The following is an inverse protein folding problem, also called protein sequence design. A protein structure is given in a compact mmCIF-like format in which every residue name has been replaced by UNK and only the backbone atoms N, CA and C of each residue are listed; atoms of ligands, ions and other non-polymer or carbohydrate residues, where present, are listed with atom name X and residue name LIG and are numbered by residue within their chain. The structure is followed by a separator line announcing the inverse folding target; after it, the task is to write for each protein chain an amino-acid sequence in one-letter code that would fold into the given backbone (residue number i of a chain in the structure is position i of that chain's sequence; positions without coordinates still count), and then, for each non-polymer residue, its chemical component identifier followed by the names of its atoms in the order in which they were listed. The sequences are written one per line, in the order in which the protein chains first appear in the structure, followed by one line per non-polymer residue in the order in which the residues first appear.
data_IF_659973121174
#
_entry.id   IF_659973121174
#
_cell.length_a   1.000
_cell.length_b   1.000
_cell.length_c   1.000
_cell.angle_alpha   90.00
_cell.angle_beta   90.00
_cell.angle_gamma   90.00
#
_symmetry.space_group_name_H-M   'P 1'
#
loop_
_entity.id
_entity.type
_entity.pdbx_description
1 polymer ?
#
# COMPACT_ATOMS: atom_id res chain seq x y z
N UNK A 1 -20.57 -56.72 3.79
CA UNK A 1 -19.72 -55.83 2.06
C UNK A 1 -19.71 -57.06 1.26
N UNK A 2 -20.20 -56.76 -0.09
CA UNK A 2 -20.05 -57.73 -0.91
C UNK A 2 -18.79 -57.79 -1.38
N UNK A 3 -18.20 -58.57 -2.12
CA UNK A 3 -16.72 -58.65 -2.85
C UNK A 3 -16.36 -57.63 -4.09
N UNK A 4 -17.64 -57.29 -4.63
CA UNK A 4 -18.02 -55.72 -5.58
C UNK A 4 -17.85 -54.58 -4.51
N UNK A 5 -17.88 -54.27 -3.89
CA UNK A 5 -18.29 -53.49 -2.82
C UNK A 5 -16.41 -53.02 -2.19
N UNK A 6 -15.90 -54.25 -1.92
CA UNK A 6 -13.98 -54.41 -1.60
C UNK A 6 -13.00 -53.88 -2.20
N UNK A 7 -13.73 -54.15 -3.86
CA UNK A 7 -13.01 -54.05 -4.73
C UNK A 7 -13.06 -52.32 -5.41
N UNK A 8 -14.03 -52.17 -5.05
CA UNK A 8 -14.64 -50.40 -5.57
C UNK A 8 -13.93 -49.42 -4.31
N UNK A 9 -14.10 -50.00 -3.45
CA UNK A 9 -12.96 -49.21 -2.00
C UNK A 9 -11.79 -49.69 -2.33
N UNK A 10 -11.04 -50.52 -2.35
CA UNK A 10 -9.78 -50.56 -2.64
C UNK A 10 -9.31 -49.89 -3.86
N UNK A 11 -9.61 -49.78 -5.35
CA UNK A 11 -9.69 -48.51 -6.37
C UNK A 11 -9.73 -47.38 -5.73
N UNK A 12 -10.85 -46.96 -5.12
CA UNK A 12 -10.74 -45.71 -4.69
C UNK A 12 -9.45 -45.37 -3.25
N UNK A 13 -9.27 -46.58 -2.74
CA UNK A 13 -8.38 -45.97 -1.84
C UNK A 13 -6.50 -45.69 -2.89
N UNK A 14 -6.13 -46.80 -3.66
CA UNK A 14 -5.38 -46.43 -4.47
C UNK A 14 -5.22 -45.28 -5.05
N UNK A 15 -6.35 -44.97 -5.59
CA UNK A 15 -6.83 -43.69 -6.25
C UNK A 15 -6.23 -42.88 -5.53
N UNK A 16 -6.61 -42.35 -4.01
CA UNK A 16 -6.75 -41.51 -3.51
C UNK A 16 -5.22 -41.25 -3.21
N UNK A 17 -4.52 -42.32 -2.99
CA UNK A 17 -2.74 -42.80 -2.24
C UNK A 17 -1.91 -42.01 -3.74
N UNK A 18 -2.11 -42.87 -4.77
CA UNK A 18 -1.97 -41.92 -6.21
C UNK A 18 -1.68 -40.29 -6.13
N UNK A 19 -3.03 -39.91 -6.18
CA UNK A 19 -3.22 -38.08 -6.12
C UNK A 19 -2.41 -37.55 -5.43
N UNK A 20 -2.31 -38.51 -3.69
CA UNK A 20 -1.61 -37.56 -2.59
C UNK A 20 0.11 -37.59 -2.98
N UNK A 21 0.29 -38.61 -3.78
CA UNK A 21 1.92 -39.02 -4.08
C UNK A 21 2.17 -38.26 -5.46
N UNK A 22 1.70 -38.05 -6.58
CA UNK A 22 1.11 -36.87 -7.29
C UNK A 22 1.47 -35.87 -6.55
N UNK A 23 0.41 -35.16 -6.00
CA UNK A 23 0.72 -33.83 -5.31
C UNK A 23 1.94 -33.62 -5.02
N UNK A 24 2.39 -34.50 -3.26
CA UNK A 24 4.18 -34.37 -2.71
C UNK A 24 4.88 -34.65 -3.67
N UNK A 25 4.87 -35.19 -4.66
CA UNK A 25 6.25 -35.20 -5.58
C UNK A 25 5.86 -33.88 -6.79
N UNK A 26 4.83 -33.01 -6.79
CA UNK A 26 4.86 -31.80 -7.69
C UNK A 26 5.38 -31.08 -6.25
N UNK A 27 4.92 -31.08 -5.39
CA UNK A 27 5.70 -30.18 -4.01
C UNK A 27 6.67 -29.92 -4.02
N UNK A 28 7.45 -31.35 -4.19
CA UNK A 28 9.19 -31.76 -3.76
C UNK A 28 9.84 -30.77 -4.99
N UNK A 29 9.32 -31.47 -6.11
CA UNK A 29 9.72 -30.46 -7.72
C UNK A 29 9.80 -28.95 -7.70
N UNK A 30 8.62 -28.69 -7.07
CA UNK A 30 8.37 -27.19 -7.25
C UNK A 30 9.54 -26.61 -6.23
N UNK A 31 9.64 -27.10 -5.14
CA UNK A 31 10.93 -26.55 -3.64
C UNK A 31 12.44 -26.31 -4.43
N UNK A 32 12.07 -27.37 -5.00
CA UNK A 32 13.78 -27.73 -5.73
C UNK A 32 13.79 -26.94 -6.93
N UNK A 33 12.96 -26.73 -7.87
CA UNK A 33 12.94 -25.95 -8.94
C UNK A 33 12.75 -24.33 -8.58
N UNK A 34 12.76 -23.66 -7.32
CA UNK A 34 12.20 -22.24 -7.68
C UNK A 34 13.35 -21.53 -7.29
N UNK A 35 14.20 -22.06 -6.68
CA UNK A 35 15.69 -21.51 -6.63
C UNK A 35 16.57 -21.32 -8.03
N UNK A 36 16.27 -22.29 -8.90
CA UNK A 36 16.43 -22.37 -10.00
C UNK A 36 15.53 -21.16 -11.34
N UNK A 37 14.67 -21.27 -10.75
CA UNK A 37 13.38 -20.79 -11.93
C UNK A 37 13.90 -18.86 -11.51
N UNK A 38 14.19 -18.46 -9.63
CA UNK A 38 14.05 -17.58 -9.67
C UNK A 38 15.48 -17.07 -9.84
N UNK A 39 16.59 -17.77 -10.23
CA UNK A 39 17.68 -16.84 -10.92
C UNK A 39 17.26 -16.86 -11.84
N UNK A 40 16.31 -17.16 -13.38
CA UNK A 40 16.04 -16.80 -14.33
C UNK A 40 14.98 -16.24 -14.81
N UNK A 41 15.15 -15.25 -13.56
CA UNK A 41 13.65 -14.38 -13.67
C UNK A 41 14.66 -12.85 -14.19
N UNK A 42 16.15 -12.84 -13.59
CA UNK A 42 16.78 -11.44 -13.79
C UNK A 42 17.42 -11.17 -15.12
N UNK A 43 17.20 -12.22 -16.02
CA UNK A 43 17.34 -11.84 -17.53
C UNK A 43 16.46 -12.09 -18.80
N UNK A 44 15.30 -11.39 -18.02
CA UNK A 44 13.94 -11.17 -19.14
C UNK A 44 14.39 -9.90 -19.55
N UNK A 45 14.78 -9.61 -20.89
CA UNK A 45 14.69 -8.32 -22.00
C UNK A 45 13.45 -8.00 -22.29
N UNK A 46 13.23 -6.80 -21.29
CA UNK A 46 11.46 -6.46 -21.06
C UNK A 46 10.86 -6.32 -19.76
N UNK A 47 10.99 -7.01 -19.21
CA UNK A 47 9.96 -7.40 -18.07
C UNK A 47 10.43 -6.05 -16.93
N UNK A 48 9.04 -5.70 -16.40
CA UNK A 48 9.03 -4.52 -15.65
C UNK A 48 9.55 -5.06 -14.28
N UNK A 49 10.28 -4.36 -13.32
CA UNK A 49 10.80 -4.37 -12.00
C UNK A 49 9.64 -3.86 -11.21
N UNK A 50 9.14 -4.47 -10.21
CA UNK A 50 8.15 -3.79 -9.52
C UNK A 50 9.00 -3.67 -8.28
N UNK A 51 8.89 -2.85 -7.51
CA UNK A 51 8.79 -2.42 -6.02
C UNK A 51 7.48 -2.21 -5.44
N UNK A 52 7.44 -3.43 -4.36
CA UNK A 52 6.22 -3.18 -3.26
C UNK A 52 6.53 -2.30 -2.17
N UNK A 53 6.05 -1.66 -1.88
CA UNK A 53 6.25 -0.15 -0.58
C UNK A 53 4.90 -1.10 0.21
N UNK A 54 4.75 -1.50 1.00
CA UNK A 54 4.26 -2.06 2.44
C UNK A 54 4.53 -1.59 3.46
N UNK A 55 3.26 -1.49 4.27
CA UNK A 55 4.00 -0.31 5.71
C UNK A 55 2.32 0.32 6.12
N UNK A 56 2.13 1.00 7.29
CA UNK A 56 1.10 1.87 7.68
C UNK A 56 0.93 2.90 7.17
N UNK A 57 0.20 4.31 7.73
CA UNK A 57 0.42 5.72 7.11
C UNK A 57 1.43 6.44 6.80
N UNK A 58 2.54 6.00 7.12
CA UNK A 58 3.64 6.61 7.01
C UNK A 58 4.18 6.18 5.35
N UNK A 59 3.35 4.72 5.11
CA UNK A 59 4.05 4.43 3.76
C UNK A 59 2.82 4.98 2.65
N UNK A 60 1.22 4.89 3.20
CA UNK A 60 0.20 5.30 2.74
C UNK A 60 0.49 6.51 1.91
N UNK A 61 0.93 7.42 2.74
CA UNK A 61 1.07 9.05 2.93
C UNK A 61 0.20 9.61 3.58
N UNK A 62 -0.68 9.41 4.51
CA UNK A 62 -1.67 9.99 5.03
C UNK A 62 -1.08 11.86 5.33
N UNK A 63 -2.79 12.60 5.36
CA UNK A 63 -2.21 14.33 5.16
C UNK A 63 -1.94 14.84 4.12
N UNK A 64 -1.24 13.85 3.01
CA UNK A 64 -1.00 14.50 1.63
C UNK A 64 -1.55 13.74 0.18
N UNK A 65 -1.86 14.55 -0.48
CA UNK A 65 -1.93 13.89 -1.79
C UNK A 65 -1.10 12.94 -2.41
N UNK A 66 -1.99 12.11 -2.94
CA UNK A 66 -1.61 10.34 -3.08
C UNK A 66 -0.32 10.29 -3.80
N UNK A 67 -0.07 11.23 -4.74
CA UNK A 67 1.21 11.81 -5.50
C UNK A 67 2.78 12.41 -4.84
N UNK A 68 2.33 12.87 -3.38
CA UNK A 68 3.23 13.32 -2.72
C UNK A 68 3.70 12.47 -1.49
N UNK A 69 3.10 11.06 -1.70
CA UNK A 69 3.33 9.84 -0.54
C UNK A 69 5.08 9.16 -1.22
N UNK A 70 6.07 9.06 0.10
CA UNK A 70 7.03 8.95 -0.92
C UNK A 70 7.19 7.60 -2.01
N UNK A 71 6.06 6.48 -1.80
CA UNK A 71 5.95 5.69 -2.78
C UNK A 71 6.00 6.24 -3.84
N UNK A 72 5.12 6.90 -4.38
CA UNK A 72 4.70 8.35 -5.42
C UNK A 72 5.50 8.33 -6.31
N UNK A 73 6.40 9.21 -4.68
CA UNK A 73 7.68 10.46 -5.26
C UNK A 73 8.69 9.62 -5.65
N UNK A 74 9.39 8.23 -5.16
CA UNK A 74 10.02 7.35 -5.43
C UNK A 74 9.70 7.13 -6.98
N UNK A 75 8.82 6.82 -7.40
CA UNK A 75 8.28 6.56 -9.33
C UNK A 75 9.27 7.51 -9.87
N UNK A 76 8.79 8.70 -9.18
CA UNK A 76 9.20 9.73 -10.26
C UNK A 76 10.15 9.78 -10.55
N UNK A 77 11.59 9.65 -8.93
CA UNK A 77 12.56 9.77 -9.10
C UNK A 77 13.23 8.37 -9.48
N UNK A 78 12.93 7.09 -9.98
CA UNK A 78 13.59 6.02 -10.37
C UNK A 78 13.33 6.10 -11.77
N UNK A 79 11.62 6.17 -12.20
CA UNK A 79 11.12 6.05 -13.65
C UNK A 79 9.90 6.39 -13.50
N UNK A 80 9.95 7.45 -14.13
CA UNK A 80 8.85 8.54 -14.15
C UNK A 80 7.46 8.40 -15.26
N UNK A 81 8.18 7.41 -16.53
CA UNK A 81 7.28 6.91 -17.15
C UNK A 81 6.72 5.41 -16.61
N UNK A 82 6.75 5.03 -15.10
CA UNK A 82 7.02 3.40 -14.78
C UNK A 82 7.23 2.35 -16.62
N UNK A 83 7.79 2.55 -16.82
CA UNK A 83 8.04 1.77 -17.94
C UNK A 83 8.91 0.38 -17.92
N UNK A 84 10.53 0.87 -17.23
CA UNK A 84 11.33 -0.48 -16.60
C UNK A 84 10.69 -0.78 -15.28
N UNK A 85 10.34 0.35 -14.46
CA UNK A 85 10.67 -0.07 -12.88
C UNK A 85 9.07 0.68 -12.73
N UNK A 86 8.43 0.10 -11.70
CA UNK A 86 6.87 0.14 -11.18
C UNK A 86 7.08 -0.25 -9.42
N UNK A 87 6.41 1.24 -8.61
CA UNK A 87 6.32 1.19 -7.66
C UNK A 87 5.15 1.33 -6.86
N UNK A 88 4.43 0.53 -6.39
CA UNK A 88 3.39 -0.02 -5.89
C UNK A 88 2.75 0.63 -4.53
N UNK A 89 2.18 1.64 -4.31
CA UNK A 89 2.01 1.74 -2.86
C UNK A 89 0.94 0.84 -2.16
N UNK A 90 0.76 0.16 -1.01
CA UNK A 90 0.38 -0.96 -0.13
C UNK A 90 0.06 -0.50 1.28
N UNK A 91 0.43 0.71 1.78
CA UNK A 91 -0.04 1.32 2.71
C UNK A 91 -1.00 1.54 3.14
N UNK A 92 -1.24 0.96 4.40
CA UNK A 92 -2.82 1.32 4.78
C UNK A 92 -2.52 1.52 6.38
N UNK A 93 -3.29 3.07 6.29
CA UNK A 93 -3.28 3.86 7.92
C UNK A 93 -4.28 2.66 8.77
N UNK A 94 -3.07 2.68 10.51
CA UNK A 94 -3.89 1.97 11.37
C UNK A 94 -3.32 0.60 10.91
N UNK A 95 -3.04 0.18 10.24
CA UNK A 95 -2.55 -1.22 9.84
C UNK A 95 -0.77 -1.73 11.01
N UNK A 96 -1.08 -2.60 11.91
CA UNK A 96 0.14 -2.92 12.97
C UNK A 96 0.56 -4.34 11.73
N UNK A 97 1.90 -4.38 12.57
CA UNK A 97 2.70 -5.22 11.98
C UNK A 97 2.12 -7.14 11.83
N UNK A 98 0.86 -6.86 12.42
CA UNK A 98 0.47 -8.68 12.37
C UNK A 98 -0.86 -9.02 11.35
N UNK A 99 -1.24 -7.68 11.10
CA UNK A 99 -2.36 -7.77 9.94
C UNK A 99 -1.50 -7.53 8.72
N UNK A 100 -0.09 -6.84 8.65
CA UNK A 100 0.34 -6.79 7.65
C UNK A 100 0.44 -8.36 7.40
N UNK A 101 1.61 -8.97 8.39
CA UNK A 101 1.80 -10.00 8.19
C UNK A 101 1.02 -11.30 7.46
N UNK A 102 -0.33 -11.14 8.06
CA UNK A 102 -1.85 -11.66 7.35
C UNK A 102 -1.81 -11.40 6.11
N UNK A 103 -1.23 -10.55 5.36
CA UNK A 103 -1.90 -10.16 4.12
C UNK A 103 -0.45 -10.00 2.89
N UNK A 104 0.49 -10.58 3.87
CA UNK A 104 1.95 -10.30 3.16
C UNK A 104 1.74 -11.89 2.02
N UNK A 105 1.58 -12.86 1.51
CA UNK A 105 1.05 -13.99 0.91
C UNK A 105 0.42 -13.28 -0.55
N UNK A 106 -0.88 -13.17 0.08
CA UNK A 106 -1.58 -12.13 -1.08
C UNK A 106 -1.19 -11.04 -1.98
N UNK A 107 -0.51 -10.34 -1.33
CA UNK A 107 -0.16 -8.65 -1.84
C UNK A 107 1.43 -10.12 -2.88
N UNK A 108 2.33 -10.44 -2.54
CA UNK A 108 3.18 -11.26 -3.06
C UNK A 108 2.71 -12.14 -4.12
N UNK A 109 1.59 -12.69 -3.86
CA UNK A 109 0.96 -13.41 -5.05
C UNK A 109 0.39 -12.06 -6.21
N UNK A 110 0.14 -11.36 -6.19
CA UNK A 110 -0.80 -10.09 -6.23
C UNK A 110 0.21 -9.70 -7.67
N UNK A 111 1.01 -8.90 -6.20
CA UNK A 111 2.07 -7.57 -7.18
C UNK A 111 2.99 -8.49 -7.96
N UNK A 112 3.77 -9.96 -7.63
CA UNK A 112 5.01 -10.35 -7.81
C UNK A 112 5.96 -9.71 -8.27
N UNK A 113 6.30 -8.77 -6.94
CA UNK A 113 7.61 -7.93 -6.80
C UNK A 113 8.93 -8.23 -6.63
N UNK A 114 10.06 -7.78 -7.55
CA UNK A 114 11.53 -7.73 -7.33
C UNK A 114 11.94 -7.64 -5.78
N UNK A 115 11.23 -6.40 -5.41
CA UNK A 115 11.81 -5.74 -5.08
C UNK A 115 10.82 -5.50 -3.29
N UNK A 116 10.62 -5.54 -1.87
CA UNK A 116 9.84 -5.19 -1.27
C UNK A 116 10.59 -4.34 -0.03
N UNK A 117 9.89 -3.04 -0.02
CA UNK A 117 10.03 -1.50 0.84
C UNK A 117 9.07 -1.71 2.12
N UNK A 118 9.84 -1.98 3.39
CA UNK A 118 8.86 -2.80 4.91
C UNK A 118 9.27 -1.66 5.69
N UNK A 119 7.92 -0.64 6.00
CA UNK A 119 7.63 0.31 6.95
C UNK A 119 6.60 -0.06 7.94
N UNK A 120 6.72 -0.39 9.26
CA UNK A 120 5.80 -1.08 9.52
C UNK A 120 6.27 -1.34 11.26
N UNK A 121 5.48 -0.82 12.41
CA UNK A 121 5.73 -1.34 13.62
C UNK A 121 5.13 -0.09 14.59
N UNK A 122 4.00 0.84 13.96
CA UNK A 122 3.91 2.31 14.74
C UNK A 122 2.64 2.06 15.34
N UNK A 123 1.58 1.59 14.85
CA UNK A 123 0.17 1.04 14.82
C UNK A 123 0.17 -0.33 15.79
N UNK A 124 1.30 -1.10 16.31
CA UNK A 124 1.89 -2.15 17.19
C UNK A 124 1.87 -1.71 18.85
N UNK A 125 1.90 -0.18 18.59
CA UNK A 125 1.80 0.52 20.14
C UNK A 125 0.17 0.48 20.36
N UNK A 126 -0.83 0.95 19.68
CA UNK A 126 -2.52 0.91 20.20
C UNK A 126 -3.40 0.09 19.53
N UNK A 127 -2.97 -0.68 18.30
CA UNK A 127 -3.58 -1.43 17.80
C UNK A 127 -3.68 -2.86 17.78
N UNK A 128 -4.10 -3.58 18.78
CA UNK A 128 -3.29 -4.89 19.13
C UNK A 128 -4.71 -5.67 18.81
N UNK A 129 -6.12 -5.61 18.31
CA UNK A 129 -6.88 -6.19 18.60
C UNK A 129 -7.13 -6.73 16.61
N UNK A 130 -7.17 -6.22 15.93
CA UNK A 130 -7.21 -6.51 14.80
C UNK A 130 -6.30 -7.56 13.84
N UNK A 131 -5.17 -7.74 14.59
CA UNK A 131 -4.29 -8.62 14.19
C UNK A 131 -4.05 -10.16 14.78
N UNK A 132 -4.44 -9.79 15.96
CA UNK A 132 -4.93 -11.44 16.71
C UNK A 132 -5.88 -12.25 15.86
N UNK A 133 -7.58 -11.27 15.85
CA UNK A 133 -8.13 -12.48 15.11
C UNK A 133 -8.45 -12.58 13.96
N UNK A 134 -7.64 -11.98 12.78
CA UNK A 134 -7.25 -12.02 11.54
C UNK A 134 -5.97 -12.88 11.82
N UNK A 135 -5.05 -13.20 11.96
CA UNK A 135 -3.61 -14.08 12.54
C UNK A 135 -4.17 -15.45 12.69
N UNK A 136 -5.63 -16.04 12.32
CA UNK A 136 -5.69 -17.35 12.42
C UNK A 136 -4.43 -18.40 11.16
N UNK A 137 -4.15 -19.08 11.43
CA UNK A 137 -2.78 -19.45 11.05
C UNK A 137 -3.01 -19.64 9.51
N UNK A 138 -2.51 -19.35 8.51
CA UNK A 138 -3.04 -20.05 6.91
C UNK A 138 -3.41 -21.55 6.80
N UNK A 139 -3.98 -22.42 6.67
CA UNK A 139 -4.56 -23.19 6.16
C UNK A 139 -3.76 -23.95 5.54
N UNK A 140 -2.41 -24.77 6.49
CA UNK A 140 -1.06 -25.42 5.68
C UNK A 140 -1.17 -25.74 4.71
N UNK A 141 -2.29 -26.11 4.13
CA UNK A 141 -2.60 -26.34 2.51
C UNK A 141 -2.45 -24.93 1.84
N UNK A 142 -2.42 -23.96 2.45
CA UNK A 142 -2.50 -22.68 1.58
C UNK A 142 -0.99 -22.25 0.96
N UNK A 143 -0.08 -22.83 2.01
CA UNK A 143 1.44 -22.76 1.63
C UNK A 143 1.88 -23.58 0.79
N UNK A 144 1.12 -24.36 0.42
CA UNK A 144 2.13 -25.66 -1.06
C UNK A 144 2.13 -24.97 -1.84
N UNK A 145 2.84 -25.02 -2.70
CA UNK A 145 3.32 -24.31 -3.94
C UNK A 145 2.76 -24.63 -5.17
N UNK A 146 2.20 -25.84 -4.93
CA UNK A 146 0.88 -26.95 -6.18
C UNK A 146 -0.30 -25.82 -5.72
N UNK A 147 -0.67 -25.58 -4.57
CA UNK A 147 -1.54 -24.72 -4.52
C UNK A 147 -1.79 -23.32 -5.02
N UNK A 148 -0.30 -22.63 -4.82
CA UNK A 148 -0.23 -21.36 -5.49
C UNK A 148 -0.20 -21.30 -7.03
N UNK A 149 0.74 -22.43 -7.39
CA UNK A 149 0.75 -23.24 -9.07
C UNK A 149 -0.73 -22.64 -9.23
N UNK A 150 -1.87 -24.11 -9.09
CA UNK A 150 -3.08 -24.18 -9.54
C UNK A 150 -3.73 -22.32 -9.25
N UNK A 151 -3.31 -21.61 -8.29
CA UNK A 151 -4.20 -20.65 -8.18
C UNK A 151 -3.25 -19.54 -9.71
N UNK A 152 -2.21 -19.64 -9.39
CA UNK A 152 -1.28 -18.64 -10.89
C UNK A 152 -2.37 -19.65 -12.57
N UNK A 153 -1.96 -20.44 -12.41
CA UNK A 153 -2.81 -21.02 -13.63
C UNK A 153 -4.27 -20.82 -13.85
N UNK A 154 -5.24 -20.92 -12.80
CA UNK A 154 -6.58 -19.73 -13.06
C UNK A 154 -6.33 -18.43 -12.64
N UNK A 155 -5.57 -17.49 -12.51
CA UNK A 155 -5.53 -16.55 -12.77
C UNK A 155 -5.08 -16.25 -14.58
N UNK A 156 -4.19 -16.76 -14.53
CA UNK A 156 -3.62 -16.73 -16.25
C UNK A 156 -4.42 -17.35 -17.17
N UNK A 157 -5.35 -18.27 -16.63
CA UNK A 157 -6.42 -19.02 -17.50
C UNK A 157 -7.82 -18.50 -17.87
N UNK A 158 -7.96 -17.24 -16.99
CA UNK A 158 -9.19 -15.98 -16.96
C UNK A 158 -8.83 -15.00 -17.58
N UNK A 159 -7.40 -14.74 -18.13
CA UNK A 159 -6.93 -13.69 -18.88
C UNK A 159 -6.97 -11.97 -17.86
N UNK A 160 -7.53 -12.10 -16.71
CA UNK A 160 -7.72 -10.97 -15.75
C UNK A 160 -5.56 -10.81 -15.52
N UNK A 161 -5.32 -10.16 -15.97
CA UNK A 161 -3.82 -9.60 -15.84
C UNK A 161 -4.43 -9.03 -14.26
N UNK A 162 -3.31 -9.72 -13.33
CA UNK A 162 -3.38 -9.18 -11.69
C UNK A 162 -3.24 -7.47 -11.59
N UNK A 163 -4.41 -7.48 -11.00
CA UNK A 163 -4.72 -5.92 -10.75
C UNK A 163 -3.47 -5.45 -9.41
N UNK A 164 -2.79 -4.87 -9.63
CA UNK A 164 -2.01 -4.21 -8.82
C UNK A 164 -2.66 -3.35 -8.08
N UNK A 165 -3.83 -2.77 -7.97
CA UNK A 165 -4.29 -1.94 -7.19
C UNK A 165 -3.98 -1.93 -5.88
N UNK A 166 -4.18 -0.63 -5.20
CA UNK A 166 -3.65 -0.39 -4.04
C UNK A 166 -5.36 -0.87 -3.57
N UNK A 167 -5.01 -1.19 -1.99
CA UNK A 167 -6.54 -1.82 -1.00
C UNK A 167 -7.00 0.10 -1.11
N UNK A 168 -8.43 -0.34 -1.23
CA UNK A 168 -9.52 1.21 -0.62
C UNK A 168 -9.61 1.05 0.64
N UNK A 169 -8.74 2.00 1.51
CA UNK A 169 -8.80 2.31 2.80
C UNK A 169 -10.26 3.57 3.23
N UNK A 170 -11.05 3.42 3.93
CA UNK A 170 -12.32 3.77 3.76
C UNK A 170 -12.49 4.04 5.26
N UNK A 171 -12.76 4.99 5.95
CA UNK A 171 -13.69 4.78 7.77
C UNK A 171 -14.95 4.95 7.16
N UNK A 172 -15.30 3.82 8.44
CA UNK A 172 -16.80 3.47 8.88
C UNK A 172 -17.18 3.85 10.56
N UNK A 173 -17.93 4.85 10.86
CA UNK A 173 -17.69 5.04 12.33
C UNK A 173 -15.91 5.09 12.61
N UNK A 174 -15.77 4.83 13.99
CA UNK A 174 -14.79 4.50 14.39
C UNK A 174 -13.55 3.68 13.85
N UNK A 175 -13.55 2.69 12.84
CA UNK A 175 -13.33 1.71 12.34
C UNK A 175 -12.19 2.36 10.72
N UNK A 176 -11.24 2.00 10.34
CA UNK A 176 -10.83 2.01 9.33
C UNK A 176 -10.55 0.76 8.60
N UNK A 177 -11.49 0.82 7.75
CA UNK A 177 -11.73 -0.30 6.95
C UNK A 177 -10.55 -0.41 5.79
N UNK A 178 -10.76 -1.64 5.11
CA UNK A 178 -9.82 -2.23 3.36
C UNK A 178 -10.50 -3.03 3.15
N UNK A 179 -11.16 -2.56 1.91
CA UNK A 179 -11.46 -3.56 0.54
C UNK A 179 -10.65 -3.80 -0.44
N UNK A 180 -10.31 -4.70 -0.21
CA UNK A 180 -9.58 -5.97 -1.14
C UNK A 180 -10.37 -6.83 -1.87
N UNK A 181 -10.35 -7.28 -3.21
CA UNK A 181 -10.60 -8.40 -3.77
C UNK A 181 -12.51 -8.46 -3.47
N UNK A 182 -12.80 -7.42 -3.33
CA UNK A 182 -14.48 -7.87 -2.80
C UNK A 182 -14.58 -7.76 -1.28
N UNK A 183 -13.78 -7.78 -0.84
CA UNK A 183 -13.51 -8.13 1.12
C UNK A 183 -13.17 -7.20 1.54
N UNK A 184 -14.24 -6.60 2.43
CA UNK A 184 -13.86 -5.37 3.48
C UNK A 184 -13.54 -5.95 4.99
N UNK A 185 -12.34 -5.56 5.22
CA UNK A 185 -12.00 -6.27 6.24
C UNK A 185 -11.69 -4.83 7.64
N UNK A 186 -11.37 -4.55 8.79
CA UNK A 186 -11.47 -3.88 9.61
C UNK A 186 -9.56 -3.98 10.18
N UNK A 187 -8.95 -3.34 9.97
CA UNK A 187 -7.22 -2.86 10.20
C UNK A 187 -7.22 -2.04 11.23
N UNK A 188 -8.02 -1.11 11.66
CA UNK A 188 -7.99 -0.11 13.03
C UNK A 188 -9.48 -0.30 13.74
N UNK A 189 -9.08 -0.26 15.06
CA UNK A 189 -10.36 -0.15 15.69
C UNK A 189 -9.53 0.64 16.98
N UNK A 190 -9.92 2.25 17.89
CA UNK A 190 -9.47 2.71 19.22
C UNK A 190 -10.47 1.76 19.80
N UNK A 191 -9.71 0.51 20.95
CA UNK A 191 -10.17 -0.08 21.80
C UNK A 191 -9.99 1.23 23.19
N UNK A 192 -10.91 1.69 23.81
CA UNK A 192 -10.60 2.84 24.78
C UNK A 192 -10.18 1.44 26.11
N UNK A 193 -9.26 2.33 26.70
CA UNK A 193 -8.65 1.46 28.56
C UNK A 193 -7.60 0.53 27.62
N UNK A 194 -7.17 0.36 27.05
CA UNK A 194 -6.04 -0.64 27.05
C UNK A 194 -4.12 0.17 26.76
N UNK A 195 -3.94 -0.03 27.80
CA UNK A 195 -2.51 0.55 28.12
C UNK A 195 -1.99 0.59 26.63
N UNK A 196 -1.16 1.63 26.12
CA UNK A 196 0.50 1.30 24.73
C UNK A 196 1.03 0.58 25.14
N UNK A 197 1.61 -0.46 24.11
CA UNK A 197 2.02 -1.49 24.43
C UNK A 197 3.53 -0.16 23.95
N UNK A 198 5.14 -0.27 24.79
CA UNK A 198 5.73 0.20 24.48
C UNK A 198 7.53 -0.44 25.00
N UNK A 199 8.05 0.11 24.86
CA UNK A 199 9.50 -0.06 24.85
C UNK A 199 10.07 -1.61 24.22
N UNK A 200 10.36 -2.87 25.24
CA UNK A 200 11.09 -4.27 24.78
C UNK A 200 9.83 -4.68 24.13
N UNK A 201 8.55 -5.12 24.91
CA UNK A 201 7.24 -5.62 24.72
C UNK A 201 7.04 -5.36 22.87
N UNK A 202 6.90 -3.82 22.81
CA UNK A 202 6.62 -3.61 21.27
C UNK A 202 7.99 -3.79 20.28
N UNK A 203 8.98 -3.89 20.96
CA UNK A 203 10.13 -4.39 20.00
C UNK A 203 10.59 -5.92 19.54
N UNK A 204 10.13 -6.92 20.71
CA UNK A 204 9.76 -7.76 20.46
C UNK A 204 8.70 -8.28 19.63
N UNK A 205 7.43 -7.79 19.88
CA UNK A 205 6.22 -8.32 19.23
C UNK A 205 6.82 -7.75 17.45
N UNK A 206 6.79 -6.65 17.41
CA UNK A 206 6.93 -6.05 16.09
C UNK A 206 8.61 -6.57 15.46
N UNK A 207 9.72 -6.92 15.88
CA UNK A 207 10.16 -7.64 15.58
C UNK A 207 10.13 -9.28 15.12
N UNK A 208 9.43 -9.90 15.63
CA UNK A 208 8.56 -11.11 15.52
C UNK A 208 8.12 -11.54 14.34
N UNK A 209 6.98 -10.08 14.09
CA UNK A 209 6.45 -9.90 12.57
C UNK A 209 7.01 -10.12 11.54
N UNK A 210 8.15 -8.39 11.67
CA UNK A 210 8.93 -8.10 10.80
C UNK A 210 9.73 -9.78 10.15
N UNK A 211 10.28 -10.75 11.13
CA UNK A 211 10.84 -11.52 10.84
C UNK A 211 10.00 -12.43 9.99
N UNK A 212 9.29 -12.60 10.41
CA UNK A 212 8.41 -13.57 9.14
C UNK A 212 7.48 -13.10 8.19
N UNK A 213 7.42 -11.45 8.05
CA UNK A 213 7.23 -10.98 7.30
C UNK A 213 8.62 -10.72 5.60
N UNK A 214 9.61 -10.57 6.37
CA UNK A 214 11.19 -11.08 5.76
C UNK A 214 11.51 -12.46 4.96
N UNK A 215 10.75 -13.62 6.06
CA UNK A 215 10.70 -14.89 5.16
C UNK A 215 9.95 -15.11 4.32
N UNK A 216 8.89 -14.64 4.67
CA UNK A 216 7.67 -14.69 3.35
C UNK A 216 8.20 -13.85 1.79
N UNK A 217 8.43 -12.85 2.20
CA UNK A 217 9.22 -12.39 0.98
C UNK A 217 10.30 -13.06 0.49
N UNK A 218 11.39 -13.25 1.18
CA UNK A 218 12.27 -14.32 0.48
C UNK A 218 11.95 -15.16 -0.38
N UNK A 219 11.07 -16.57 0.52
CA UNK A 219 10.23 -17.41 0.15
C UNK A 219 9.35 -17.11 -1.32
N UNK A 220 8.69 -16.19 -1.49
CA UNK A 220 8.36 -15.73 -2.82
C UNK A 220 8.98 -15.48 -4.18
N UNK A 221 11.25 -15.55 -3.90
CA UNK A 221 11.79 -14.89 -4.48
C UNK A 221 11.85 -13.24 -4.44
N UNK A 222 11.57 -12.62 -3.74
CA UNK A 222 11.89 -10.89 -4.24
C UNK A 222 12.31 -10.91 -2.74
N UNK A 223 13.40 -9.38 -3.12
CA UNK A 223 14.41 -9.12 -1.61
C UNK A 223 13.53 -8.03 -0.97
N UNK A 224 13.97 -8.24 0.20
CA UNK A 224 13.32 -7.44 1.52
C UNK A 224 13.92 -6.30 1.84
N UNK A 225 13.60 -5.25 1.97
CA UNK A 225 14.70 -3.94 1.97
C UNK A 225 13.57 -3.29 3.69
N UNK A 226 14.25 -3.67 4.89
CA UNK A 226 14.00 -2.44 5.60
C UNK A 226 14.23 -1.28 5.69
N UNK A 227 12.69 -0.20 6.04
CA UNK A 227 12.80 0.71 6.47
C UNK A 227 12.96 1.47 8.06
N UNK A 228 13.54 2.45 8.21
CA UNK A 228 13.19 3.63 9.64
C UNK A 228 12.34 4.42 8.93
N UNK A 229 11.59 4.59 10.11
CA UNK A 229 10.66 5.54 10.23
C UNK A 229 11.78 7.30 10.09
N UNK A 230 10.57 7.84 9.54
CA UNK A 230 11.89 9.37 8.76
C UNK A 230 11.71 10.63 10.64
N UNK A 231 11.78 9.95 11.31
CA UNK A 231 11.78 10.59 12.87
C UNK A 231 12.32 10.13 13.88
N UNK A 232 13.09 9.97 15.05
CA UNK A 232 13.39 9.84 16.17
C UNK A 232 13.03 10.81 17.26
N UNK A 233 11.89 11.86 17.29
CA UNK A 233 11.17 12.43 18.01
C UNK A 233 10.69 12.59 19.51
N UNK A 234 10.06 10.97 19.30
CA UNK A 234 9.55 10.53 20.49
C UNK A 234 10.32 9.30 20.52
N UNK A 235 10.16 8.34 21.91
CA UNK A 235 10.52 7.27 22.59
C UNK A 235 10.06 5.88 21.69
N UNK A 236 8.77 5.98 21.10
CA UNK A 236 8.25 5.05 20.57
C UNK A 236 8.74 5.05 19.24
N UNK A 237 9.37 6.04 18.26
CA UNK A 237 10.01 6.05 16.94
C UNK A 237 11.59 5.86 17.14
N UNK A 238 12.03 6.14 18.18
CA UNK A 238 13.46 5.52 18.89
C UNK A 238 13.50 3.78 18.65
N UNK A 239 12.02 3.18 19.51
CA UNK A 239 12.54 2.20 20.03
C UNK A 239 11.93 1.23 18.60
N UNK A 240 11.10 1.84 17.80
CA UNK A 240 11.08 1.41 16.33
C UNK A 240 12.17 1.05 15.57
N UNK A 241 12.86 2.49 15.42
CA UNK A 241 14.04 2.61 14.39
C UNK A 241 14.89 1.22 15.14
N UNK A 242 15.61 1.48 15.76
CA UNK A 242 16.11 0.79 16.97
C UNK A 242 15.99 -0.92 16.27
N UNK A 243 14.97 -1.01 16.75
CA UNK A 243 13.84 -2.67 16.25
C UNK A 243 14.73 -2.65 14.65
N UNK A 244 13.96 -2.02 13.68
CA UNK A 244 14.65 -2.23 12.37
C UNK A 244 15.78 -2.20 11.79
N UNK A 245 16.57 -1.48 12.71
CA UNK A 245 18.43 -1.81 12.61
C UNK A 245 18.65 -3.21 13.03
N UNK A 246 18.36 -3.49 14.48
CA UNK A 246 18.63 -4.66 14.99
C UNK A 246 17.98 -6.13 14.09
N UNK A 247 16.73 -6.06 13.47
CA UNK A 247 16.08 -7.14 12.76
C UNK A 247 17.26 -6.92 11.91
N UNK A 248 17.47 -6.15 10.69
CA UNK A 248 18.20 -5.92 10.23
C UNK A 248 19.22 -6.66 9.70
N UNK A 249 20.19 -6.46 10.93
CA UNK A 249 21.31 -6.92 10.93
C UNK A 249 21.25 -7.99 11.62
N UNK A 250 20.30 -8.86 12.06
CA UNK A 250 20.43 -10.02 12.74
C UNK A 250 19.72 -10.63 11.66
N UNK A 251 19.00 -10.81 10.30
CA UNK A 251 18.60 -11.62 9.35
C UNK A 251 19.19 -11.04 7.92
N UNK A 252 20.51 -10.27 7.90
CA UNK A 252 21.37 -9.83 7.29
C UNK A 252 20.48 -9.17 6.12
N UNK A 253 19.65 -8.28 6.12
CA UNK A 253 18.58 -7.41 5.43
C UNK A 253 18.73 -6.42 5.49
N UNK A 254 19.21 -6.05 3.61
CA UNK A 254 19.32 -4.41 3.74
C UNK A 254 18.73 -3.38 4.52
N UNK A 255 19.13 -2.74 4.48
CA UNK A 255 18.50 -1.18 5.77
C UNK A 255 18.86 0.08 5.19
N UNK A 256 17.63 0.75 4.87
CA UNK A 256 17.79 2.06 4.40
C UNK A 256 17.25 2.93 5.91
N UNK A 257 18.03 3.66 6.37
CA UNK A 257 18.03 3.96 7.75
C UNK A 257 17.80 5.83 6.94
N UNK A 258 16.32 5.48 7.19
CA UNK A 258 15.43 7.05 6.63
C UNK A 258 15.80 8.33 8.06
N UNK A 259 16.06 7.57 9.23
CA UNK A 259 15.22 8.78 10.24
C UNK A 259 17.36 8.83 10.36
N UNK A 260 18.12 8.12 10.44
CA UNK A 260 19.44 9.29 10.19
C UNK A 260 19.80 9.81 9.11
N UNK A 261 19.70 9.88 7.63
CA UNK A 261 19.64 10.51 6.71
C UNK A 261 18.47 11.51 6.86
N UNK A 262 17.73 12.01 7.53
CA UNK A 262 16.70 12.97 8.13
C UNK A 262 17.32 13.87 9.06
N UNK A 263 17.73 13.65 10.09
CA UNK A 263 18.49 14.34 11.17
C UNK A 263 19.21 16.02 10.57
N UNK A 264 20.29 15.97 9.68
CA UNK A 264 20.53 17.49 9.21
C UNK A 264 19.45 18.25 8.76
N UNK A 265 18.73 17.27 7.49
CA UNK A 265 17.57 18.16 6.81
C UNK A 265 16.67 19.24 8.32
N UNK A 266 16.26 18.10 8.80
CA UNK A 266 15.10 18.64 10.14
C UNK A 266 15.96 19.47 10.88
N UNK A 267 17.39 19.28 11.16
CA UNK A 267 18.30 20.59 11.65
C UNK A 267 18.46 21.62 10.91
N UNK A 268 18.26 21.68 9.35
CA UNK A 268 18.40 22.94 8.11
C UNK A 268 16.99 23.27 7.88
N UNK A 269 15.79 22.23 7.58
CA UNK A 269 14.70 23.35 7.40
C UNK A 269 13.49 23.39 8.16
N UNK A 270 13.81 22.45 9.41
CA UNK A 270 12.62 23.10 10.77
C UNK A 270 11.67 21.55 10.94
N UNK A 271 11.90 21.23 12.12
CA UNK A 271 10.50 20.21 12.18
C UNK A 271 9.18 19.97 11.59
N UNK A 272 8.65 21.26 11.54
CA UNK A 272 7.42 21.72 11.05
C UNK A 272 7.20 21.87 9.61
N UNK A 273 8.28 21.82 8.77
CA UNK A 273 8.48 22.23 7.61
C UNK A 273 8.30 20.76 7.17
N UNK A 274 8.64 19.70 7.69
CA UNK A 274 9.25 18.45 6.94
C UNK A 274 8.26 17.69 8.04
N UNK A 275 7.52 17.87 8.92
CA UNK A 275 6.26 17.09 9.62
C UNK A 275 5.16 17.42 10.23
N UNK A 276 4.25 16.98 9.81
CA UNK A 276 2.81 17.25 11.12
C UNK A 276 3.29 17.44 12.07
N UNK A 277 2.57 17.97 13.02
CA UNK A 277 3.43 18.26 14.58
C UNK A 277 2.39 17.11 15.46
N UNK A 278 1.18 17.11 15.15
CA UNK A 278 -0.02 16.73 15.92
C UNK A 278 0.32 14.97 15.83
N UNK A 279 1.04 14.46 14.98
CA UNK A 279 1.06 12.71 14.89
C UNK A 279 2.65 12.43 13.91
N UNK A 280 3.12 13.22 13.76
CA UNK A 280 4.52 13.43 13.19
C UNK A 280 4.62 12.42 11.95
N UNK A 281 3.57 12.93 11.44
CA UNK A 281 3.44 12.20 9.36
C UNK A 281 4.40 13.16 8.93
N UNK A 282 5.59 12.68 7.58
CA UNK A 282 6.50 13.78 6.95
C UNK A 282 5.03 14.36 6.38
N UNK A 283 4.95 15.75 6.23
CA UNK A 283 5.04 16.69 4.99
C UNK A 283 5.05 16.36 3.25
N UNK A 284 4.53 16.90 2.20
CA UNK A 284 4.75 16.64 1.15
C UNK A 284 6.44 17.08 0.75
N UNK A 285 6.66 17.97 1.59
CA UNK A 285 8.08 18.27 1.37
C UNK A 285 9.38 17.38 2.87
N UNK A 286 8.44 16.75 3.38
CA UNK A 286 9.01 15.29 4.52
C UNK A 286 8.91 14.54 3.30
N UNK A 287 8.23 14.01 3.21
CA UNK A 287 8.13 13.17 2.04
C UNK A 287 8.97 12.99 0.78
N UNK A 288 9.00 14.40 0.54
CA UNK A 288 9.70 14.21 -0.84
C UNK A 288 11.19 13.70 -0.50
N UNK A 289 12.03 14.63 0.80
CA UNK A 289 13.12 13.79 1.38
C UNK A 289 13.55 12.15 1.72
N UNK A 290 12.61 11.58 1.89
CA UNK A 290 11.83 10.32 1.97
C UNK A 290 12.21 9.54 0.73
N UNK A 291 11.39 9.78 -0.17
CA UNK A 291 11.39 9.05 -1.57
C UNK A 291 13.19 9.54 -1.99
N UNK A 292 13.40 10.62 -1.69
CA UNK A 292 15.78 10.64 -1.62
C UNK A 292 16.00 9.93 -1.79
N UNK A 293 16.17 9.66 0.01
CA UNK A 293 16.82 8.74 0.56
C UNK A 293 16.43 7.88 0.20
N UNK A 294 15.50 7.11 -0.18
CA UNK A 294 14.88 5.83 -0.47
C UNK A 294 15.38 5.42 -1.56
N UNK A 295 15.67 6.26 -2.38
CA UNK A 295 16.17 6.19 -4.10
C UNK A 295 17.89 6.00 -4.13
N UNK A 296 18.49 7.16 -3.17
CA UNK A 296 19.64 7.00 -3.07
C UNK A 296 20.18 5.71 -2.39
N UNK A 297 19.64 5.17 -1.25
CA UNK A 297 20.31 4.40 -0.49
C UNK A 297 19.71 3.11 -1.89
N UNK A 298 18.44 3.00 -2.08
CA UNK A 298 18.37 2.20 -3.64
C UNK A 298 19.37 1.43 -4.48
N UNK A 299 20.02 2.66 -4.81
CA UNK A 299 20.89 2.61 -5.23
C UNK A 299 22.22 2.38 -5.26
N UNK A 300 22.45 3.22 -4.13
CA UNK A 300 23.82 2.48 -3.25
C UNK A 300 23.90 0.76 -3.04
N UNK A 301 23.02 0.61 -2.56
CA UNK A 301 22.33 -1.50 -2.30
C UNK A 301 22.59 -2.18 -4.20
N UNK A 302 23.22 -1.09 -4.52
CA UNK A 302 22.64 -1.21 -6.45
C UNK A 302 21.31 -2.64 -6.63
N UNK A 303 20.01 -2.06 -5.73
CA UNK A 303 18.84 -3.10 -5.85
C UNK A 303 17.74 -2.84 -7.40
N UNK A 304 17.94 -0.99 -7.20
CA UNK A 304 17.45 -0.09 -8.43
C UNK A 304 18.15 1.18 -8.81
N UNK A 305 18.00 1.56 -9.78
CA UNK A 305 18.87 2.88 -10.36
C UNK A 305 17.77 3.60 -10.91
N UNK A 306 18.04 4.96 -10.94
CA UNK A 306 17.36 5.95 -11.81
C UNK A 306 17.47 5.25 -13.40
N UNK A 307 15.96 5.13 -13.90
CA UNK A 307 16.11 5.05 -15.46
C UNK A 307 16.26 6.26 -16.29
N UNK A 308 17.54 6.35 -16.82
CA UNK A 308 17.83 7.30 -18.02
C UNK A 308 16.97 7.62 -19.19
N UNK A 309 15.71 8.35 -19.23
CA UNK A 309 15.04 7.77 -20.61
C UNK A 309 15.78 8.98 -21.58
N UNK A 310 16.32 8.06 -22.57
CA UNK A 310 16.82 9.48 -24.11
C UNK A 310 15.80 10.28 -24.19
N UNK A 311 14.47 9.92 -23.96
CA UNK A 311 13.53 10.92 -24.40
C UNK A 311 11.77 11.27 -23.50
N UNK A 312 12.16 12.30 -23.27
CA UNK A 312 11.13 12.46 -22.52
C UNK A 312 10.17 12.66 -23.03
N UNK A 313 8.82 11.87 -23.44
CA UNK A 313 7.77 12.19 -23.77
C UNK A 313 6.77 12.40 -22.49
N UNK A 314 6.94 13.64 -21.72
CA UNK A 314 5.87 14.03 -21.23
C UNK A 314 4.36 13.83 -22.32
N UNK A 315 3.80 12.73 -21.13
CA UNK A 315 2.73 11.71 -21.00
C UNK A 315 1.65 13.39 -21.06
N UNK A 316 0.45 13.50 -21.82
CA UNK A 316 -0.53 14.22 -21.15
C UNK A 316 -1.31 13.57 -20.45
N UNK A 317 -1.50 14.19 -19.33
CA UNK A 317 -2.91 13.53 -18.54
C UNK A 317 -3.91 13.39 -18.97
N UNK A 318 -4.82 11.85 -19.00
CA UNK A 318 -6.11 11.41 -19.27
C UNK A 318 -7.12 12.42 -18.65
N UNK A 319 -8.11 12.91 -19.14
CA UNK A 319 -8.85 13.60 -18.83
C UNK A 319 -10.02 12.60 -17.49
N UNK A 320 -10.19 13.51 -16.10
CA UNK A 320 -10.98 12.89 -15.28
C UNK A 320 -11.95 13.82 -15.14
N UNK A 321 -13.28 13.38 -14.53
CA UNK A 321 -14.25 13.72 -14.09
C UNK A 321 -14.69 13.20 -12.71
N UNK A 322 -15.67 14.56 -12.84
CA UNK A 322 -16.38 13.82 -10.75
C UNK A 322 -17.80 14.09 -11.43
N UNK A 323 -18.52 13.30 -11.00
CA UNK A 323 -20.38 14.31 -10.56
C UNK A 323 -20.65 13.12 -8.97
N UNK A 324 -22.09 14.45 -8.80
CA UNK A 324 -22.17 14.09 -7.58
C UNK A 324 -23.47 12.78 -8.35
N UNK A 325 -23.75 11.75 -7.54
CA UNK A 325 -24.60 10.76 -8.43
C UNK A 325 -25.86 10.45 -7.14
N UNK A 326 -25.79 11.15 -6.06
CA UNK A 326 -26.78 11.06 -4.71
C UNK A 326 -25.89 12.03 -3.92
N UNK A 327 -26.97 12.58 -3.32
CA UNK A 327 -26.87 14.15 -2.08
C UNK A 327 -28.17 13.72 -1.67
N UNK A 328 -27.91 13.80 0.03
CA UNK A 328 -28.93 14.11 0.81
C UNK A 328 -28.35 14.91 2.00
N UNK A 329 -29.28 15.40 2.66
CA UNK A 329 -28.99 15.84 4.22
C UNK A 329 -27.38 15.25 5.07
N UNK A 330 -27.79 14.17 4.84
CA UNK A 330 -26.85 12.95 5.53
C UNK A 330 -25.19 12.23 4.95
N UNK A 331 -25.64 12.44 3.67
CA UNK A 331 -24.76 11.74 2.68
C UNK A 331 -24.61 12.04 1.46
N UNK A 332 -23.22 12.32 0.54
CA UNK A 332 -22.84 12.55 -0.50
C UNK A 332 -22.26 11.32 -1.17
N UNK A 333 -22.83 11.05 -2.68
CA UNK A 333 -22.43 9.82 -2.90
C UNK A 333 -21.56 10.32 -4.53
N UNK A 334 -20.23 10.08 -4.73
CA UNK A 334 -19.90 10.80 -5.90
C UNK A 334 -19.36 9.26 -7.09
N UNK A 335 -19.40 9.67 -8.50
CA UNK A 335 -19.12 8.65 -9.08
C UNK A 335 -17.53 9.72 -10.16
N UNK A 336 -16.56 8.48 -9.78
CA UNK A 336 -15.52 9.18 -10.73
C UNK A 336 -14.93 8.65 -11.36
N UNK A 337 -14.86 9.19 -12.71
CA UNK A 337 -14.30 8.74 -13.98
C UNK A 337 -13.80 8.77 -14.57
N UNK A 338 -12.39 8.49 -15.19
CA UNK A 338 -11.36 8.39 -15.70
C UNK A 338 -10.44 7.56 -16.20
N UNK A 339 -9.21 7.17 -16.29
CA UNK A 339 -8.09 6.16 -16.53
C UNK A 339 -8.30 4.83 -15.45
N UNK A 340 -8.78 3.70 -16.21
CA UNK A 340 -7.91 2.13 -15.54
C UNK A 340 -6.77 2.21 -14.35
N UNK A 341 -7.21 2.03 -12.94
CA UNK A 341 -6.33 1.78 -12.06
C UNK A 341 -5.26 2.67 -11.74
N UNK A 342 -6.07 4.40 -11.67
CA UNK A 342 -4.99 5.50 -11.23
C UNK A 342 -6.07 5.58 -10.23
N UNK A 343 -4.79 6.37 -9.32
CA UNK A 343 -5.09 6.98 -7.90
C UNK A 343 -5.48 8.21 -8.32
N UNK A 344 -6.51 8.10 -7.24
CA UNK A 344 -7.44 9.72 -6.88
C UNK A 344 -7.60 10.46 -5.85
N UNK A 345 -8.01 11.61 -6.05
CA UNK A 345 -8.47 12.34 -4.46
C UNK A 345 -9.46 13.43 -4.82
N UNK A 346 -10.47 13.33 -4.49
CA UNK A 346 -11.85 14.02 -4.34
C UNK A 346 -11.34 15.20 -2.99
N UNK A 347 -11.21 16.57 -3.62
CA UNK A 347 -11.00 17.44 -2.99
C UNK A 347 -12.35 18.23 -2.88
N UNK A 348 -12.75 18.61 -1.59
CA UNK A 348 -14.00 19.64 -1.13
C UNK A 348 -13.69 21.32 -0.72
N UNK A 349 -14.35 22.45 -0.91
CA UNK A 349 -14.10 23.42 -0.77
C UNK A 349 -16.10 24.21 -0.66
N UNK A 350 -15.98 24.69 0.58
CA UNK A 350 -16.95 25.53 0.41
C UNK A 350 -16.80 26.81 -0.66
N UNK A 351 -15.98 27.44 -1.05
CA UNK A 351 -15.28 28.40 -1.60
C UNK A 351 -14.74 27.88 -3.26
N UNK A 352 -15.22 28.80 -4.01
CA UNK A 352 -14.98 28.24 -5.50
C UNK A 352 -13.60 29.35 -5.79
N UNK A 353 -13.33 30.13 -5.16
CA UNK A 353 -12.14 31.53 -5.55
C UNK A 353 -11.37 31.53 -4.51
N UNK A 354 -9.79 32.33 -4.06
CA UNK A 354 -9.20 32.07 -5.79
C UNK A 354 -8.64 30.42 -5.49
N UNK A 355 -8.47 30.31 -7.20
CA UNK A 355 -8.32 28.69 -7.09
C UNK A 355 -6.80 28.52 -6.30
N UNK A 356 -6.64 27.60 -5.89
CA UNK A 356 -5.46 26.83 -5.44
C UNK A 356 -4.34 26.31 -6.29
N UNK A 357 -3.27 27.53 -6.39
CA UNK A 357 -1.47 26.89 -7.44
C UNK A 357 -1.22 25.68 -6.49
N UNK A 358 -0.66 24.33 -7.30
CA UNK A 358 0.03 23.67 -6.13
C UNK A 358 1.09 23.33 -7.04
N UNK A 359 2.23 23.33 -6.61
CA UNK A 359 3.45 22.75 -8.15
C UNK A 359 3.06 21.39 -8.89
N UNK A 360 3.06 21.92 -10.23
CA UNK A 360 2.84 21.71 -11.24
C UNK A 360 1.36 21.52 -11.39
N UNK A 361 0.27 21.99 -10.90
CA UNK A 361 -0.95 21.67 -11.36
C UNK A 361 -2.09 22.38 -10.47
N UNK A 362 -2.96 22.96 -11.01
CA UNK A 362 -4.18 24.30 -10.36
C UNK A 362 -5.37 23.33 -9.68
N UNK A 363 -5.94 23.63 -8.80
CA UNK A 363 -6.92 23.20 -8.38
C UNK A 363 -8.01 24.24 -8.28
N UNK A 364 -9.24 24.03 -8.97
CA UNK A 364 -10.25 25.29 -9.61
C UNK A 364 -10.75 25.18 -7.85
N UNK A 365 -10.60 25.35 -6.79
CA UNK A 365 -11.11 25.47 -5.77
C UNK A 365 -10.17 26.26 -4.65
N UNK A 366 -11.03 27.36 -3.66
CA UNK A 366 -10.47 27.94 -2.60
C UNK A 366 -10.03 27.41 -1.45
N UNK A 367 -8.98 28.40 -1.04
CA UNK A 367 -8.55 27.79 0.25
C UNK A 367 -9.16 28.08 1.50
N UNK A 368 -9.67 27.02 2.38
CA UNK A 368 -10.48 26.66 3.30
C UNK A 368 -10.33 25.95 4.30
N UNK A 369 -10.24 25.82 5.40
CA UNK A 369 -9.99 24.67 5.67
C UNK A 369 -11.01 23.02 6.20
N UNK A 370 -12.04 23.39 5.54
CA UNK A 370 -12.79 22.23 4.98
C UNK A 370 -12.05 21.71 3.82
N UNK A 371 -11.01 22.18 2.72
CA UNK A 371 -9.77 21.79 1.45
C UNK A 371 -8.83 20.68 2.05
N UNK A 372 -8.10 21.03 3.40
CA UNK A 372 -7.24 20.63 3.70
C UNK A 372 -7.70 19.37 4.92
N UNK A 373 -9.33 19.65 5.30
CA UNK A 373 -9.70 18.17 6.55
C UNK A 373 -10.52 17.34 5.06
N UNK A 374 -10.86 17.49 3.47
CA UNK A 374 -10.95 16.86 2.68
C UNK A 374 -9.73 15.94 2.45
N UNK A 375 -8.74 16.33 2.18
CA UNK A 375 -7.37 16.03 2.17
C UNK A 375 -7.24 14.67 3.00
N UNK A 376 -7.51 14.78 4.93
CA UNK A 376 -7.28 13.67 5.17
C UNK A 376 -8.34 12.64 5.25
N UNK A 377 -9.44 13.13 4.30
CA UNK A 377 -10.43 11.45 4.76
C UNK A 377 -10.61 10.57 3.50
N UNK A 378 -10.26 9.48 4.19
CA UNK A 378 -9.84 8.60 3.30
C UNK A 378 -10.61 8.03 2.57
N UNK A 379 -12.01 8.17 2.69
CA UNK A 379 -13.36 7.84 2.41
C UNK A 379 -12.88 8.73 0.64
N UNK A 380 -12.69 9.79 0.28
CA UNK A 380 -12.42 11.21 -0.77
C UNK A 380 -11.60 10.61 -1.17
N UNK A 381 -10.56 9.71 -0.93
CA UNK A 381 -9.23 9.06 -1.75
C UNK A 381 -9.30 7.47 -2.16
N UNK A 382 -9.01 7.22 -3.72
CA UNK A 382 -9.31 5.67 -4.03
C UNK A 382 -8.59 5.96 -5.36
N UNK A 383 -8.84 4.37 -5.99
CA UNK A 383 -8.47 4.25 -6.69
C UNK A 383 -9.63 3.16 -8.11
N UNK A 384 -9.62 4.17 -8.93
CA UNK A 384 -10.46 3.95 -10.33
C UNK A 384 -10.15 2.30 -10.92
N UNK A 385 -11.13 1.25 -10.99
CA UNK A 385 -11.39 -0.07 -11.59
C UNK A 385 -10.99 -0.26 -12.98
N UNK A 386 -10.82 -1.49 -13.22
CA UNK A 386 -10.55 -1.64 -14.14
C UNK A 386 -11.23 -0.80 -15.32
N UNK A 387 -11.79 -0.01 -15.83
CA UNK A 387 -13.57 0.15 -16.31
C UNK A 387 -13.01 1.97 -16.17
N UNK A 388 -11.92 2.32 -14.98
CA UNK A 388 -12.05 3.10 -14.93
C UNK A 388 -12.88 4.25 -13.98
N UNK A 389 -13.61 3.46 -13.56
CA UNK A 389 -14.95 4.26 -12.44
C UNK A 389 -14.19 4.00 -10.99
N UNK A 390 -14.88 5.13 -10.33
CA UNK A 390 -14.91 4.83 -8.94
C UNK A 390 -16.32 5.18 -8.42
N UNK A 391 -16.68 4.49 -7.61
CA UNK A 391 -18.18 4.94 -6.77
C UNK A 391 -17.37 5.32 -5.14
N UNK A 392 -17.52 6.69 -4.59
CA UNK A 392 -17.34 7.12 -3.24
C UNK A 392 -18.38 7.70 -2.49
N UNK A 393 -18.27 6.96 -1.14
CA UNK A 393 -19.29 7.87 -0.11
C UNK A 393 -18.98 8.60 0.73
N UNK A 394 -19.50 9.82 1.17
CA UNK A 394 -18.94 9.80 2.65
C UNK A 394 -20.32 10.84 3.07
N UNK A 395 -20.17 11.08 4.92
CA UNK A 395 -21.26 10.95 5.34
C UNK A 395 -21.11 12.69 5.55
N UNK A 396 -21.92 13.52 5.42
CA UNK A 396 -22.05 14.88 5.80
C UNK A 396 -21.24 15.30 7.24
N UNK A 397 -22.00 14.30 7.99
CA UNK A 397 -21.41 14.86 9.45
C UNK A 397 -19.73 14.75 9.79
N UNK A 398 -18.94 14.02 8.99
CA UNK A 398 -17.20 14.34 8.48
C UNK A 398 -17.22 15.55 8.32
N UNK A 399 -17.59 15.98 7.48
CA UNK A 399 -16.74 17.36 6.67
C UNK A 399 -16.92 18.56 7.72
N UNK A 400 -18.07 18.42 8.95
CA UNK A 400 -18.39 18.88 9.87
C UNK A 400 -18.71 20.22 9.23
N UNK A 401 -19.16 21.38 10.66
CA UNK A 401 -20.05 22.49 10.26
C UNK A 401 -20.14 23.22 8.78
N UNK A 402 -19.01 23.33 8.14
CA UNK A 402 -18.92 23.40 7.14
C UNK A 402 -19.73 23.57 5.51
N UNK A 403 -20.11 22.11 5.81
CA UNK A 403 -20.98 20.96 4.81
C UNK A 403 -22.42 21.23 4.86
N UNK A 404 -22.82 22.53 5.65
CA UNK A 404 -23.98 23.30 5.78
C UNK A 404 -24.78 23.52 4.40
N UNK A 405 -23.24 24.69 3.73
CA UNK A 405 -23.70 25.28 3.29
C UNK A 405 -23.36 24.77 1.58
N UNK A 406 -23.61 25.45 0.93
CA UNK A 406 -22.54 25.38 -0.69
C UNK A 406 -21.52 24.50 -0.94
N UNK A 407 -21.29 23.70 -1.10
CA UNK A 407 -20.12 22.79 -1.60
C UNK A 407 -19.50 22.59 -2.88
N UNK A 408 -18.11 22.72 -3.53
CA UNK A 408 -17.50 22.44 -4.32
C UNK A 408 -16.83 21.57 -4.64
N UNK A 409 -17.03 20.63 -5.37
CA UNK A 409 -16.12 19.52 -5.70
C UNK A 409 -15.06 19.28 -6.87
N UNK A 410 -13.88 18.99 -6.62
CA UNK A 410 -13.17 18.42 -7.93
C UNK A 410 -12.42 17.34 -7.51
N UNK A 411 -12.28 16.26 -8.59
CA UNK A 411 -11.02 15.28 -8.55
C UNK A 411 -9.47 15.49 -9.32
N UNK A 412 -8.50 15.05 -8.12
CA UNK A 412 -7.44 14.77 -8.87
C UNK A 412 -7.09 13.79 -9.14
N UNK A 413 -6.46 13.44 -10.40
CA UNK A 413 -6.36 11.70 -10.68
C UNK A 413 -4.07 11.99 -10.96
N UNK A 414 -3.79 10.78 -10.49
CA UNK A 414 -2.40 10.93 -10.14
C UNK A 414 -1.82 9.86 -11.21
N UNK A 415 -1.43 9.94 -12.50
CA UNK A 415 -0.70 9.07 -13.18
C UNK A 415 0.83 9.02 -13.42
N UNK A 416 1.34 7.87 -12.84
CA UNK A 416 2.75 7.83 -13.38
C UNK A 416 3.30 8.60 -14.49
N UNK A 417 4.59 9.45 -14.30
CA UNK A 417 4.97 10.13 -15.95
C UNK A 417 4.02 11.19 -16.66
N UNK A 418 3.30 11.49 -15.49
CA UNK A 418 2.22 12.69 -16.29
C UNK A 418 1.91 13.75 -15.18
N UNK A 419 1.62 14.77 -15.32
CA UNK A 419 1.18 15.61 -14.48
C UNK A 419 -0.53 15.34 -13.91
N UNK A 420 -0.70 15.67 -12.40
CA UNK A 420 -2.23 15.19 -12.02
C UNK A 420 -3.43 15.96 -13.20
N UNK A 421 -4.40 14.61 -13.33
CA UNK A 421 -5.79 15.34 -14.36
C UNK A 421 -6.37 16.00 -12.95
N UNK A 422 -7.04 16.79 -13.06
CA UNK A 422 -7.99 17.98 -12.27
C UNK A 422 -9.04 18.12 -13.08
N UNK A 423 -10.85 17.85 -12.62
CA UNK A 423 -11.38 17.72 -13.05
C UNK A 423 -11.86 19.07 -13.14
N UNK A 424 -13.60 19.63 -14.09
CA UNK A 424 -13.87 20.75 -14.02
C UNK A 424 -14.61 20.54 -12.71
N UNK A 425 -15.25 21.78 -11.82
CA UNK A 425 -15.67 22.10 -10.84
C UNK A 425 -16.74 21.76 -10.75
N UNK A 426 -17.78 20.70 -9.90
CA UNK A 426 -18.80 20.72 -9.84
C UNK A 426 -19.62 21.64 -8.50
N UNK A 427 -20.68 22.13 -8.83
CA UNK A 427 -21.98 22.47 -6.90
C UNK A 427 -22.32 21.50 -6.46
N UNK A 428 -22.63 21.47 -5.01
CA UNK A 428 -23.29 20.50 -4.83
C UNK A 428 -24.02 21.34 -3.66
N UNK A 429 -25.20 21.89 -3.92
CA UNK A 429 -26.10 22.65 -3.44
C UNK A 429 -26.83 21.78 -2.02
#
# INVERSE_FOLDING_TARGET
MTPSARRLVRKGLALTLGCVLAIAMLEVALRVASPLLGGLRGGGTGARTTILCVGDSHTFGLHVLPNFSYPAQLQQRLDPHAGAIGVVNFGVPGRNSGALLAQMPAYLERVRPALVLVLVGFNDSWNFDAADVESGAPAWWTTLRVVRLLRLVRLNLGGIEPDTGSPRVFERGDKVRVEENGVERIVATSTPGLEPLVGEALRARVGAHVEKIVAAIREHGAAPVLLTYATERNALFLDLNANAREVAARLDVPLIDVALAMRPLIAAEGYETLFFTQDDHPTARGYEHVARIVAEGLSALRLAAPVTTRDGVSRTPEPVAVRLDAGDRTSLAFVVQGRANTDFQIVLSPRAEPPLELPGFRVPLGSDPMLFRSLELLNLRGRTDARGRADVRIERARLGDAAAGRLYAVVAAFEPGAPPAVSERIAID
#
